data_IF_637706415948
#
_entry.id   IF_637706415948
#
_cell.length_a   1.000
_cell.length_b   1.000
_cell.length_c   1.000
_cell.angle_alpha   90.00
_cell.angle_beta   90.00
_cell.angle_gamma   90.00
#
_symmetry.space_group_name_H-M   'P 1'
#
loop_
_entity.id
_entity.type
_entity.pdbx_description
1 polymer ?
#
# COMPACT_ATOMS: atom_id res chain seq x y z
N UNK A 1 10.07 6.19 54.88
CA UNK A 1 10.26 4.73 53.67
C UNK A 1 9.67 4.91 52.29
N UNK A 2 9.83 5.56 51.47
CA UNK A 2 8.83 5.37 50.02
C UNK A 2 9.40 4.52 49.19
N UNK A 3 7.95 3.69 49.51
CA UNK A 3 8.17 2.36 48.94
C UNK A 3 8.20 2.59 46.84
N UNK A 4 9.20 1.91 46.25
CA UNK A 4 9.24 2.33 44.79
C UNK A 4 8.20 1.74 43.93
N UNK A 5 7.45 2.37 42.87
CA UNK A 5 6.46 1.91 42.11
C UNK A 5 7.60 0.57 41.35
N UNK A 6 7.29 -0.52 40.99
CA UNK A 6 7.80 -1.08 40.37
C UNK A 6 7.20 -0.95 39.05
N UNK A 7 8.08 -1.08 37.96
CA UNK A 7 8.45 -0.88 36.61
C UNK A 7 7.43 -1.99 36.19
N UNK A 8 6.54 -2.24 36.15
CA UNK A 8 5.90 -3.70 35.18
C UNK A 8 6.76 -4.00 33.72
N UNK A 9 7.14 -5.37 34.08
CA UNK A 9 8.00 -6.06 32.83
C UNK A 9 7.35 -5.43 31.42
N UNK A 10 8.44 -4.85 30.69
CA UNK A 10 7.73 -4.37 29.43
C UNK A 10 8.10 -6.07 28.37
N UNK A 11 7.40 -6.71 28.38
CA UNK A 11 6.59 -7.97 28.15
C UNK A 11 7.99 -8.14 26.75
N UNK A 12 8.41 -8.95 26.22
CA UNK A 12 9.33 -8.88 25.34
C UNK A 12 8.41 -8.49 23.88
N UNK A 13 9.42 -7.80 23.03
CA UNK A 13 8.25 -7.47 21.72
C UNK A 13 8.24 -8.66 20.85
N UNK A 14 6.89 -8.85 20.75
CA UNK A 14 6.46 -9.46 20.03
C UNK A 14 7.35 -10.09 19.01
N UNK A 15 7.83 -11.15 18.46
CA UNK A 15 8.69 -11.61 17.33
C UNK A 15 7.96 -10.35 16.02
N UNK A 16 8.34 -9.59 15.48
CA UNK A 16 7.35 -8.82 14.26
C UNK A 16 7.68 -9.60 13.00
N UNK A 17 6.99 -10.59 12.44
CA UNK A 17 6.94 -11.86 11.46
C UNK A 17 6.41 -10.67 10.05
N UNK A 18 7.18 -9.80 9.85
CA UNK A 18 6.98 -9.22 8.47
C UNK A 18 8.54 -8.83 7.44
N UNK A 19 8.06 -8.62 5.97
CA UNK A 19 9.60 -8.58 5.47
C UNK A 19 8.88 -6.88 5.12
N UNK A 20 10.00 -6.07 5.35
CA UNK A 20 10.10 -5.02 4.66
C UNK A 20 10.89 -5.26 3.80
N UNK A 21 11.37 -5.27 2.25
CA UNK A 21 12.09 -4.74 1.25
C UNK A 21 12.11 -3.73 0.05
N UNK A 22 13.00 -3.38 -0.30
CA UNK A 22 12.90 -2.65 -1.93
C UNK A 22 12.61 -3.56 -3.28
N UNK A 23 11.85 -2.92 -3.65
CA UNK A 23 10.85 -3.66 -5.18
C UNK A 23 11.85 -3.40 -6.19
N UNK A 24 12.86 -4.15 -6.79
CA UNK A 24 13.05 -3.74 -8.22
C UNK A 24 12.77 -4.08 -9.10
N UNK A 25 11.94 -3.87 -10.26
CA UNK A 25 11.21 -4.05 -11.38
C UNK A 25 12.66 -4.64 -12.79
N UNK A 26 12.96 -5.32 -12.98
CA UNK A 26 14.42 -5.46 -14.17
C UNK A 26 13.24 -4.80 -15.57
N UNK A 27 12.04 -5.52 -15.63
CA UNK A 27 11.14 -4.88 -16.59
C UNK A 27 10.94 -3.52 -16.51
N UNK A 28 11.30 -2.20 -17.31
CA UNK A 28 10.07 -0.97 -17.04
C UNK A 28 8.55 -0.96 -17.35
N UNK A 29 8.20 -2.14 -17.76
CA UNK A 29 6.66 -1.73 -18.21
C UNK A 29 5.98 -2.43 -17.01
N UNK A 30 6.61 -3.57 -16.09
CA UNK A 30 6.44 -3.78 -15.02
C UNK A 30 6.43 -2.80 -13.89
N UNK A 31 7.21 -2.35 -14.07
CA UNK A 31 7.30 -0.85 -12.99
C UNK A 31 5.94 -0.11 -13.34
N UNK A 32 5.68 0.17 -14.91
CA UNK A 32 4.79 1.24 -14.65
C UNK A 32 3.69 0.92 -14.97
N UNK A 33 3.26 -0.38 -14.75
CA UNK A 33 2.03 -0.84 -14.84
C UNK A 33 1.45 -1.09 -13.42
N UNK A 34 3.10 -1.35 -12.40
CA UNK A 34 2.83 -1.60 -10.77
C UNK A 34 2.42 0.10 -10.79
N UNK A 35 3.00 1.39 -11.13
CA UNK A 35 2.75 2.39 -10.43
C UNK A 35 1.51 2.39 -10.95
N UNK A 36 0.54 2.43 -11.99
CA UNK A 36 -0.76 2.99 -12.36
C UNK A 36 -1.53 2.24 -11.82
N UNK A 37 -1.67 0.42 -11.31
CA UNK A 37 -2.23 0.34 -10.16
C UNK A 37 -2.41 0.64 -8.53
N UNK A 38 -1.18 1.12 -8.35
CA UNK A 38 -1.26 1.99 -6.84
C UNK A 38 -1.69 3.18 -7.23
N UNK A 39 -1.47 3.76 -8.48
CA UNK A 39 -2.15 5.43 -8.36
C UNK A 39 -4.05 4.66 -8.69
N UNK A 40 -4.38 3.84 -9.17
CA UNK A 40 -5.74 3.59 -9.44
C UNK A 40 -6.16 3.37 -8.21
N UNK A 41 -5.60 2.70 -7.33
CA UNK A 41 -6.33 1.74 -5.72
C UNK A 41 -5.82 3.00 -4.94
N UNK A 42 -4.72 3.50 -5.05
CA UNK A 42 -4.92 4.79 -4.29
C UNK A 42 -6.55 5.79 -4.34
N UNK A 43 -6.65 5.81 -5.60
CA UNK A 43 -7.66 6.77 -5.88
C UNK A 43 -9.15 6.44 -5.63
N UNK A 44 -9.04 4.89 -5.75
CA UNK A 44 -10.04 4.05 -5.56
C UNK A 44 -10.92 4.23 -3.54
N UNK A 45 -9.34 4.07 -3.18
CA UNK A 45 -9.44 4.22 -1.38
C UNK A 45 -10.19 5.72 -1.41
N UNK A 46 -9.72 6.74 -2.06
CA UNK A 46 -10.36 7.86 -1.69
C UNK A 46 -11.67 8.50 -1.68
N UNK A 47 -11.97 7.60 -3.05
CA UNK A 47 -13.32 7.70 -4.14
C UNK A 47 -14.35 6.85 -2.93
N UNK A 48 -13.86 5.20 -2.21
CA UNK A 48 -15.10 4.74 -1.40
C UNK A 48 -14.82 5.22 -0.19
N UNK A 49 -14.08 6.51 0.78
CA UNK A 49 -14.05 6.90 1.51
C UNK A 49 -14.96 8.11 1.35
N UNK A 50 -15.14 8.97 0.21
CA UNK A 50 -16.04 9.82 0.28
C UNK A 50 -17.59 9.44 -0.12
N UNK A 51 -17.81 7.85 -0.56
CA UNK A 51 -19.05 7.43 -1.07
C UNK A 51 -19.75 6.72 0.51
N UNK A 52 -18.74 6.11 1.61
CA UNK A 52 -18.70 5.73 2.65
C UNK A 52 -19.68 6.65 3.69
N UNK A 53 -18.71 8.00 3.65
CA UNK A 53 -19.81 8.96 4.30
C UNK A 53 -20.60 9.57 4.00
N UNK A 54 -21.18 9.58 2.88
CA UNK A 54 -22.41 9.46 2.01
C UNK A 54 -22.75 9.03 2.19
N UNK A 55 -23.03 7.31 3.01
CA UNK A 55 -23.85 6.34 3.22
C UNK A 55 -24.03 5.40 2.31
N UNK A 56 -23.23 5.15 1.22
CA UNK A 56 -23.06 4.34 0.05
C UNK A 56 -22.79 2.99 0.45
N UNK A 57 -23.45 1.92 -0.16
CA UNK A 57 -23.43 0.65 0.47
C UNK A 57 -21.72 -0.09 0.19
N UNK A 58 -21.40 -0.98 1.11
CA UNK A 58 -20.28 -1.34 0.27
C UNK A 58 -20.06 -2.32 -0.29
N UNK A 59 -20.89 -3.54 -0.58
CA UNK A 59 -21.64 -4.38 -1.15
C UNK A 59 -21.51 -3.42 -2.52
N UNK A 60 -22.37 -2.53 -2.87
CA UNK A 60 -22.86 -2.08 -4.31
C UNK A 60 -21.48 -1.07 -4.73
N UNK A 61 -20.51 -0.84 -3.90
CA UNK A 61 -19.38 -0.03 -4.22
C UNK A 61 -17.78 -0.94 -5.11
N UNK A 62 -17.95 -2.29 -4.31
CA UNK A 62 -17.31 -3.09 -4.79
C UNK A 62 -17.24 -4.27 -5.55
N UNK A 63 -18.70 -4.50 -6.02
CA UNK A 63 -19.25 -5.75 -7.16
C UNK A 63 -18.62 -5.40 -8.37
N UNK A 64 -18.31 -6.67 -9.07
CA UNK A 64 -17.78 -5.83 -10.76
C UNK A 64 -18.55 -5.29 -11.09
N UNK A 65 -19.61 -4.92 -11.01
CA UNK A 65 -20.24 -3.78 -12.20
C UNK A 65 -20.58 -3.17 -11.32
N UNK A 66 -19.70 -2.46 -10.04
CA UNK A 66 -19.44 -1.56 -9.06
C UNK A 66 -18.53 -0.42 -9.28
N UNK A 67 -18.70 0.89 -9.04
CA UNK A 67 -18.12 2.03 -9.53
C UNK A 67 -16.42 1.84 -9.43
N UNK A 68 -16.24 0.96 -8.14
CA UNK A 68 -14.31 0.84 -7.98
C UNK A 68 -13.88 -0.27 -8.63
N UNK A 69 -14.52 -0.72 -9.70
CA UNK A 69 -14.35 -2.12 -10.74
C UNK A 69 -14.10 -1.38 -11.93
N UNK A 70 -15.34 -0.52 -12.61
CA UNK A 70 -15.42 0.01 -13.56
C UNK A 70 -14.74 1.32 -13.43
N UNK A 71 -14.64 2.45 -12.32
CA UNK A 71 -14.12 3.68 -12.75
C UNK A 71 -12.90 3.50 -12.68
N UNK A 72 -11.86 2.74 -11.93
CA UNK A 72 -10.44 2.35 -11.53
C UNK A 72 -10.12 0.88 -11.76
N UNK A 73 -10.71 0.34 -12.81
CA UNK A 73 -10.13 -1.07 -13.62
C UNK A 73 -9.54 -2.10 -12.41
N UNK A 74 -10.19 -1.79 -11.52
CA UNK A 74 -9.66 -3.07 -10.03
C UNK A 74 -10.60 -4.15 -10.35
N UNK A 75 -9.76 -5.25 -9.93
CA UNK A 75 -10.36 -6.78 -9.36
C UNK A 75 -11.37 -6.75 -7.83
N UNK A 76 -12.55 -7.21 -8.23
CA UNK A 76 -13.29 -7.26 -6.75
C UNK A 76 -12.59 -7.61 -5.39
N UNK A 77 -11.45 -7.77 -5.81
CA UNK A 77 -10.56 -7.88 -4.14
C UNK A 77 -9.57 -6.59 -3.96
N UNK A 78 -8.92 -6.36 -4.99
CA UNK A 78 -8.94 -4.67 -4.89
C UNK A 78 -9.73 -4.08 -4.66
N UNK A 79 -10.73 -3.87 -4.95
CA UNK A 79 -12.03 -3.03 -4.50
C UNK A 79 -12.21 -2.97 -3.29
N UNK A 80 -12.40 -4.18 -2.45
CA UNK A 80 -12.70 -4.68 -1.19
C UNK A 80 -11.89 -4.29 -0.38
N UNK A 81 -10.34 -4.69 -0.94
CA UNK A 81 -9.18 -4.03 -0.05
C UNK A 81 -8.82 -2.37 0.26
N UNK A 82 -9.46 -1.78 -1.14
CA UNK A 82 -9.79 -0.27 -1.48
C UNK A 82 -10.75 0.31 -0.32
N UNK A 83 -11.97 -0.27 0.01
CA UNK A 83 -13.01 0.03 0.96
C UNK A 83 -12.29 -0.40 2.20
N UNK A 84 -12.00 -1.29 2.01
CA UNK A 84 -11.26 -2.14 3.77
C UNK A 84 -10.62 -0.84 4.63
N UNK A 85 -9.36 -0.28 3.41
CA UNK A 85 -8.57 0.69 4.18
C UNK A 85 -9.49 2.15 4.15
N UNK A 86 -10.27 2.40 3.44
CA UNK A 86 -11.05 3.73 3.76
C UNK A 86 -12.15 3.82 5.08
N UNK A 87 -12.55 2.38 5.33
CA UNK A 87 -13.11 2.20 6.64
C UNK A 87 -12.17 2.29 7.70
N UNK A 88 -11.15 1.85 7.61
CA UNK A 88 -10.36 1.61 8.66
C UNK A 88 -9.75 3.30 9.13
N UNK A 89 -9.47 4.26 7.89
CA UNK A 89 -9.54 5.13 7.60
C UNK A 89 -10.33 6.03 8.59
N UNK A 90 -11.90 5.91 8.43
CA UNK A 90 -13.00 6.76 8.67
C UNK A 90 -13.35 6.24 10.18
N UNK A 91 -13.04 5.09 10.41
CA UNK A 91 -13.06 4.64 11.80
C UNK A 91 -11.77 5.31 12.97
N UNK A 92 -10.55 5.54 12.15
CA UNK A 92 -9.81 6.10 13.11
C UNK A 92 -10.03 7.33 13.38
N UNK A 93 -10.61 8.32 12.55
CA UNK A 93 -10.84 9.83 12.45
C UNK A 93 -12.02 9.54 13.65
N UNK A 94 -13.18 8.32 13.65
CA UNK A 94 -14.54 9.01 14.68
C UNK A 94 -13.90 7.94 15.78
N UNK A 95 -12.45 7.43 16.21
CA UNK A 95 -11.87 6.97 17.38
C UNK A 95 -10.89 8.08 17.63
N UNK A 96 -10.69 9.12 17.41
CA UNK A 96 -9.83 10.18 17.16
C UNK A 96 -10.16 11.41 17.38
N UNK A 97 -11.94 11.25 17.52
CA UNK A 97 -12.74 12.54 17.69
C UNK A 97 -13.09 13.62 16.64
N UNK A 98 -11.92 13.40 15.15
CA UNK A 98 -11.83 14.40 14.63
C UNK A 98 -13.16 14.12 13.31
N UNK A 99 -13.04 15.31 13.07
CA UNK A 99 -14.29 15.35 11.51
C UNK A 99 -13.73 15.02 10.67
N UNK A 100 -14.61 13.48 10.20
CA UNK A 100 -13.91 12.73 8.77
C UNK A 100 -14.63 13.73 8.15
N UNK A 101 -14.95 14.37 7.75
CA UNK A 101 -15.55 15.38 6.50
C UNK A 101 -14.13 16.20 5.86
N UNK A 102 -13.46 16.27 7.30
CA UNK A 102 -12.28 16.98 7.06
C UNK A 102 -10.67 16.30 6.81
N UNK A 103 -10.97 15.07 6.31
CA UNK A 103 -9.63 14.68 6.00
C UNK A 103 -8.94 15.01 4.75
N UNK A 104 -7.56 14.96 5.45
CA UNK A 104 -6.67 15.45 4.22
C UNK A 104 -5.82 14.20 3.59
N UNK A 105 -5.70 13.84 2.66
CA UNK A 105 -5.18 12.58 1.89
C UNK A 105 -3.76 13.21 1.19
N UNK A 106 -2.67 12.72 1.75
CA UNK A 106 -1.30 12.82 1.64
C UNK A 106 -0.86 13.83 3.19
N UNK A 107 -1.70 13.81 3.86
CA UNK A 107 -1.27 14.61 5.07
C UNK A 107 -1.58 15.97 5.31
N UNK A 108 -1.92 16.41 6.65
CA UNK A 108 -2.33 17.92 6.73
C UNK A 108 -0.88 19.03 6.97
N UNK A 109 -0.12 18.36 7.17
CA UNK A 109 1.61 19.38 7.52
C UNK A 109 1.97 19.62 6.10
N UNK A 110 1.89 18.47 5.19
CA UNK A 110 2.96 18.35 3.93
C UNK A 110 1.64 19.50 2.91
N UNK A 111 0.97 19.35 3.05
CA UNK A 111 -0.42 20.12 2.58
C UNK A 111 -0.11 21.57 2.66
N UNK A 112 -0.22 22.01 4.16
CA UNK A 112 -0.04 23.36 4.54
C UNK A 112 1.70 24.48 4.09
N UNK A 113 2.22 23.25 4.18
CA UNK A 113 3.93 23.83 3.64
C UNK A 113 3.83 24.02 2.08
N UNK A 114 2.87 23.04 1.48
CA UNK A 114 2.69 23.64 0.06
C UNK A 114 2.00 24.83 -0.14
N UNK A 115 1.43 25.34 0.47
CA UNK A 115 0.02 26.38 0.54
C UNK A 115 1.35 27.91 0.83
N UNK A 116 2.06 27.63 1.58
CA UNK A 116 3.09 28.40 2.11
C UNK A 116 4.51 28.97 1.24
N UNK A 117 4.97 27.48 0.97
CA UNK A 117 6.20 27.38 0.04
C UNK A 117 5.83 28.33 -1.78
N UNK A 118 4.66 27.76 -2.09
CA UNK A 118 4.41 28.53 -3.58
C UNK A 118 5.26 29.69 -3.81
N UNK A 119 5.26 30.61 -2.94
CA UNK A 119 5.12 32.39 -2.92
C UNK A 119 6.74 32.56 -2.55
N UNK A 120 6.89 31.61 -1.92
CA UNK A 120 8.75 31.80 -0.82
C UNK A 120 9.58 31.30 -1.86
N UNK A 121 9.65 29.68 -2.15
CA UNK A 121 10.48 29.16 -2.47
C UNK A 121 9.61 28.09 -3.71
N UNK A 122 9.98 28.40 -5.28
CA UNK A 122 9.42 27.27 -5.95
C UNK A 122 10.50 25.95 -6.08
N UNK A 123 11.34 25.77 -6.13
CA UNK A 123 11.98 25.17 -6.35
C UNK A 123 11.54 23.79 -5.00
N UNK A 124 11.73 24.27 -3.99
CA UNK A 124 11.27 23.44 -2.90
C UNK A 124 10.00 23.04 -2.62
N UNK A 125 9.01 23.77 -3.05
CA UNK A 125 7.46 23.83 -3.43
C UNK A 125 7.29 22.49 -4.38
N UNK A 126 7.83 22.45 -5.73
CA UNK A 126 8.06 21.23 -6.46
C UNK A 126 8.45 20.30 -6.40
N UNK A 127 9.70 20.11 -5.11
CA UNK A 127 9.92 18.49 -4.55
C UNK A 127 8.93 18.68 -3.62
N UNK A 128 8.44 19.38 -2.51
CA UNK A 128 7.14 18.69 -2.00
C UNK A 128 6.08 18.47 -2.57
N UNK A 129 5.62 19.06 -3.33
CA UNK A 129 4.31 18.90 -4.62
C UNK A 129 4.78 17.41 -4.87
N UNK A 130 5.60 16.79 -5.52
CA UNK A 130 6.14 15.61 -5.81
C UNK A 130 6.02 14.46 -4.25
N UNK A 131 6.75 14.89 -3.28
CA UNK A 131 6.88 14.03 -2.08
C UNK A 131 4.59 13.92 -1.92
N UNK A 132 3.79 15.07 -1.97
CA UNK A 132 2.46 14.97 -1.45
C UNK A 132 1.66 13.99 -2.20
N UNK A 133 2.73 14.00 -3.66
CA UNK A 133 1.58 13.48 -4.73
C UNK A 133 1.89 11.73 -4.34
N UNK A 134 3.08 11.33 -4.46
CA UNK A 134 3.59 9.97 -3.70
C UNK A 134 2.90 10.06 -2.84
N UNK A 135 2.93 10.54 -1.68
CA UNK A 135 2.23 9.80 -0.51
C UNK A 135 0.47 10.37 -1.03
N UNK A 136 -0.02 10.41 -1.91
CA UNK A 136 -1.27 10.27 -2.39
C UNK A 136 -1.69 9.12 -3.07
N UNK A 137 -0.62 8.19 -3.51
CA UNK A 137 -0.68 7.88 -4.67
C UNK A 137 0.02 6.25 -5.08
N UNK A 138 0.87 6.51 -4.24
CA UNK A 138 1.86 5.45 -4.01
C UNK A 138 1.76 4.43 -3.03
N UNK A 139 0.63 4.01 -2.77
CA UNK A 139 -0.09 2.60 -2.14
C UNK A 139 -0.84 1.66 -2.56
N UNK A 140 -0.34 0.68 -2.72
CA UNK A 140 -1.13 -0.77 -2.98
C UNK A 140 -1.22 -1.49 -1.87
N UNK A 141 -2.66 -1.96 -1.37
CA UNK A 141 -2.86 -2.59 -0.31
C UNK A 141 -3.70 -4.15 -0.80
N UNK A 142 -3.41 -5.46 -0.35
CA UNK A 142 -4.02 -6.59 -0.62
C UNK A 142 -3.66 -7.00 0.53
N UNK A 143 -5.10 -8.24 1.23
CA UNK A 143 -5.14 -8.69 2.17
C UNK A 143 -5.00 -10.46 1.70
N UNK A 144 -4.57 -10.92 2.35
CA UNK A 144 -4.70 -12.44 2.08
C UNK A 144 -6.07 -13.44 2.57
N UNK A 145 -6.09 -14.42 2.21
CA UNK A 145 -7.28 -15.09 2.54
C UNK A 145 -6.61 -16.31 3.20
N UNK A 146 -6.34 -17.32 4.47
CA UNK A 146 -6.14 -18.54 4.69
C UNK A 146 -7.19 -19.59 4.07
N UNK A 147 -8.09 -19.15 3.74
CA UNK A 147 -9.28 -20.54 2.98
C UNK A 147 -8.64 -20.76 1.73
N UNK A 148 -8.20 -19.50 1.22
CA UNK A 148 -7.66 -19.15 -0.06
C UNK A 148 -6.79 -19.40 -0.84
N UNK A 149 -5.74 -20.09 -0.17
CA UNK A 149 -4.06 -20.15 0.15
C UNK A 149 -3.40 -18.76 0.29
N UNK A 150 -4.17 -17.47 0.76
CA UNK A 150 -3.31 -16.88 0.93
C UNK A 150 -3.64 -15.16 0.14
N UNK A 151 -2.97 -14.34 -0.05
CA UNK A 151 -3.35 -13.52 -1.74
C UNK A 151 -2.95 -13.90 -2.63
N UNK A 152 -4.06 -13.67 -3.37
CA UNK A 152 -4.43 -13.52 -4.69
C UNK A 152 -3.78 -12.38 -5.61
N UNK A 153 -3.37 -11.41 -4.93
CA UNK A 153 -3.22 -10.42 -5.89
C UNK A 153 -1.76 -10.05 -5.61
N UNK A 154 -0.86 -9.94 -4.58
CA UNK A 154 0.07 -10.27 -4.30
C UNK A 154 0.68 -11.49 -3.65
N UNK A 155 2.19 -11.85 -4.13
CA UNK A 155 2.36 -13.37 -4.38
C UNK A 155 3.90 -13.33 -4.13
N UNK A 156 4.68 -13.67 -2.85
CA UNK A 156 6.56 -13.65 -3.16
C UNK A 156 6.08 -15.60 -3.72
N UNK A 157 6.99 -15.31 -4.41
CA UNK A 157 8.11 -17.02 -4.63
C UNK A 157 9.22 -16.57 -5.36
N UNK A 158 9.60 -17.61 -5.09
CA UNK A 158 11.09 -18.41 -4.90
C UNK A 158 10.80 -18.84 -6.81
N UNK A 159 11.76 -18.05 -7.29
CA UNK A 159 12.17 -18.19 -9.14
C UNK A 159 13.47 -18.30 -9.31
N UNK A 160 14.05 -19.76 -10.08
CA UNK A 160 15.33 -19.32 -10.76
C UNK A 160 14.87 -18.68 -12.29
N UNK A 161 15.88 -17.14 -11.93
CA UNK A 161 16.04 -16.56 -13.34
C UNK A 161 17.74 -15.57 -13.35
N UNK A 162 18.25 -15.66 -14.46
CA UNK A 162 19.14 -15.19 -14.87
C UNK A 162 19.03 -14.22 -14.71
N UNK A 163 19.41 -12.80 -14.24
CA UNK A 163 19.90 -11.62 -13.94
C UNK A 163 20.36 -11.67 -14.74
N UNK A 164 20.06 -10.34 -15.22
CA UNK A 164 20.84 -9.79 -16.87
C UNK A 164 22.00 -9.43 -16.30
N UNK A 165 23.33 -10.13 -16.72
CA UNK A 165 24.99 -10.01 -16.43
C UNK A 165 25.11 -11.00 -15.34
N UNK A 166 24.67 -11.45 -14.62
CA UNK A 166 24.59 -13.02 -13.93
C UNK A 166 25.43 -14.19 -14.34
N UNK A 167 26.36 -14.85 -13.88
CA UNK A 167 26.64 -16.00 -15.12
C UNK A 167 25.94 -17.27 -14.68
N UNK A 168 25.38 -17.01 -13.19
CA UNK A 168 24.78 -18.44 -12.77
C UNK A 168 23.58 -17.87 -12.48
N UNK A 169 22.22 -18.82 -13.03
CA UNK A 169 20.97 -18.80 -12.17
C UNK A 169 20.82 -18.42 -10.65
N UNK A 170 20.14 -17.69 -9.97
CA UNK A 170 20.14 -17.63 -8.89
C UNK A 170 18.74 -18.02 -8.27
N UNK A 171 18.45 -18.86 -7.45
CA UNK A 171 17.41 -18.60 -6.49
C UNK A 171 16.93 -17.20 -5.92
N UNK A 172 16.22 -16.31 -6.71
CA UNK A 172 15.81 -14.95 -6.16
C UNK A 172 14.09 -14.99 -5.43
N UNK A 173 14.17 -14.52 -4.77
CA UNK A 173 12.40 -13.97 -4.15
C UNK A 173 11.97 -12.82 -5.20
N UNK A 174 10.89 -13.25 -5.41
CA UNK A 174 9.72 -12.55 -6.39
C UNK A 174 8.69 -11.96 -5.64
N UNK A 175 8.21 -10.78 -6.27
CA UNK A 175 6.58 -9.80 -6.02
C UNK A 175 6.40 -10.46 -7.05
N UNK A 176 5.64 -11.50 -7.16
CA UNK A 176 4.32 -11.45 -8.51
C UNK A 176 2.98 -10.49 -7.79
N UNK A 177 2.50 -9.49 -8.86
CA UNK A 177 1.63 -7.90 -8.58
C UNK A 177 0.44 -8.72 -9.42
N UNK A 178 -0.63 -8.92 -9.47
CA UNK A 178 -2.20 -9.37 -10.26
C UNK A 178 -2.26 -7.91 -10.67
N UNK A 179 -2.14 -7.51 -12.16
CA UNK A 179 -2.74 -6.18 -12.52
C UNK A 179 -4.31 -6.69 -12.86
N UNK A 180 -5.01 -7.42 -12.77
CA UNK A 180 -6.16 -7.75 -13.66
C UNK A 180 -5.99 -8.53 -14.95
N UNK A 181 -7.04 -9.32 -15.35
CA UNK A 181 -6.96 -10.11 -16.71
C UNK A 181 -6.35 -10.99 -16.61
N UNK A 182 -5.55 -11.63 -15.77
CA UNK A 182 -4.73 -12.67 -16.31
C UNK A 182 -3.16 -12.08 -16.13
N UNK A 183 -3.09 -10.93 -16.24
CA UNK A 183 -1.67 -10.21 -16.30
C UNK A 183 -0.69 -10.18 -14.97
N UNK A 184 0.18 -10.32 -15.07
CA UNK A 184 1.21 -9.79 -13.98
C UNK A 184 2.54 -9.62 -14.16
N UNK A 185 2.66 -8.60 -13.41
CA UNK A 185 3.96 -7.55 -13.03
C UNK A 185 5.05 -8.51 -11.92
N UNK A 186 6.27 -8.33 -12.24
CA UNK A 186 7.20 -8.92 -11.46
C UNK A 186 7.97 -7.70 -11.05
N UNK A 187 8.57 -7.95 -9.71
CA UNK A 187 9.59 -7.33 -9.12
C UNK A 187 10.45 -8.30 -8.26
N UNK A 188 11.67 -7.86 -8.69
CA UNK A 188 12.66 -8.73 -7.44
C UNK A 188 12.16 -7.86 -6.05
N UNK A 189 12.79 -8.74 -5.09
CA UNK A 189 12.51 -8.30 -3.54
C UNK A 189 13.95 -8.32 -2.99
N UNK A 190 14.53 -7.62 -3.10
CA UNK A 190 15.99 -6.83 -2.42
C UNK A 190 15.74 -6.55 -0.93
N UNK A 191 15.95 -7.70 -0.22
CA UNK A 191 15.64 -7.39 1.29
C UNK A 191 16.46 -7.96 2.15
N UNK A 192 17.40 -7.03 3.58
CA UNK A 192 18.61 -7.62 4.46
C UNK A 192 17.40 -8.15 5.70
N UNK A 193 16.29 -9.23 5.27
CA UNK A 193 15.66 -10.00 6.37
C UNK A 193 16.96 -11.15 6.67
N UNK A 194 17.28 -11.38 8.12
CA UNK A 194 17.49 -12.08 8.68
C UNK A 194 17.37 -13.87 8.64
N UNK A 195 16.28 -13.75 8.17
CA UNK A 195 16.11 -15.44 7.59
C UNK A 195 15.43 -15.16 6.15
N UNK A 196 16.16 -14.78 5.04
CA UNK A 196 16.10 -14.69 3.93
C UNK A 196 16.16 -16.08 3.44
N UNK A 197 17.20 -17.05 3.90
CA UNK A 197 17.80 -18.26 3.70
C UNK A 197 16.69 -19.37 3.90
N UNK A 198 15.47 -19.27 4.62
CA UNK A 198 14.58 -19.99 4.83
C UNK A 198 12.92 -19.48 3.94
N UNK A 199 13.50 -18.73 3.54
CA UNK A 199 12.37 -17.91 2.19
C UNK A 199 12.76 -18.43 0.56
N UNK A 200 14.03 -18.90 0.43
CA UNK A 200 14.78 -19.35 -0.69
C UNK A 200 14.73 -20.73 -0.98
#
# INVERSE_FOLDING_TARGET
>A
MRRGRKKGNKGEPKPYTGLEALLVFPDHGDYVATLDLMRRFSSAVRYGYNRLLEGEDRKALKRESGPLCTLFHLNTRYADDALLKAEALLTSQRELRENPRKVVFGGRKLLADLARLKKANLPLYESRKREWRERRKGTLYARGDRSKGGNLNLRLVVRERSLFGAPTPQMNLWLQINLGEKRYAWALVKTSHPRLQALL
#
